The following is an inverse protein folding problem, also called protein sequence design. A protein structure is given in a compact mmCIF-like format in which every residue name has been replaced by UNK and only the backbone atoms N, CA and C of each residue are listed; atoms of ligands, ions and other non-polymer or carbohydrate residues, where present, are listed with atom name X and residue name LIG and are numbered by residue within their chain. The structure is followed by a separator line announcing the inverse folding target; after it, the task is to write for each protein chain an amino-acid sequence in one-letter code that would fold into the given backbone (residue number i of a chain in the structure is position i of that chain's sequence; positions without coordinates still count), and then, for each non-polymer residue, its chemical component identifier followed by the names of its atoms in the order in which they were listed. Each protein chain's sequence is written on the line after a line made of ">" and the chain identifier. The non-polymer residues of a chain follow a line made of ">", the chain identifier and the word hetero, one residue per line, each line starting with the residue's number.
data_IF_325897250998
#
_entry.id   IF_325897250998
#
_cell.length_a   1.000
_cell.length_b   1.000
_cell.length_c   1.000
_cell.angle_alpha   90.00
_cell.angle_beta   90.00
_cell.angle_gamma   90.00
#
_symmetry.space_group_name_H-M   'P 1'
#
loop_
_entity.id
_entity.type
_entity.pdbx_description
1 polymer ?
#
# COMPACT_ATOMS: atom_id res chain seq x y z
N UNK A 1 79.70 -5.05 -16.48
CA UNK A 1 78.23 -6.29 -15.62
C UNK A 1 77.07 -5.30 -15.08
N UNK A 2 75.45 -6.06 -15.56
CA UNK A 2 74.73 -5.71 -15.11
C UNK A 2 73.99 -4.09 -15.35
N UNK A 3 72.83 -3.96 -15.94
CA UNK A 3 71.92 -4.83 -16.42
C UNK A 3 70.40 -3.68 -16.98
N UNK A 4 69.91 -4.05 -17.87
CA UNK A 4 68.84 -3.20 -18.66
C UNK A 4 68.06 -2.90 -17.61
N UNK A 5 66.49 -1.67 -18.40
CA UNK A 5 65.08 -1.93 -18.18
C UNK A 5 64.96 -0.75 -18.10
N UNK A 6 64.04 -0.68 -18.66
CA UNK A 6 62.72 -0.75 -19.77
C UNK A 6 61.65 0.12 -19.39
N UNK A 7 61.10 0.75 -20.78
CA UNK A 7 59.61 1.06 -20.67
C UNK A 7 58.43 2.20 -19.48
N UNK A 8 58.73 3.65 -19.70
CA UNK A 8 57.40 3.77 -19.30
C UNK A 8 56.07 3.62 -19.97
N UNK A 9 55.39 3.03 -19.98
CA UNK A 9 53.84 2.78 -20.25
C UNK A 9 53.10 3.66 -19.70
N UNK A 10 52.66 4.52 -20.80
CA UNK A 10 51.50 5.35 -20.49
C UNK A 10 50.62 4.38 -19.37
N UNK A 11 49.94 5.75 -18.20
CA UNK A 11 48.31 4.90 -18.23
C UNK A 11 47.58 6.68 -18.30
N UNK A 12 46.76 6.81 -18.88
CA UNK A 12 45.24 7.26 -19.00
C UNK A 12 44.32 6.90 -18.13
N UNK A 13 43.83 7.78 -16.96
CA UNK A 13 43.10 7.54 -15.94
C UNK A 13 41.62 8.26 -16.87
N UNK A 14 40.90 7.50 -17.10
CA UNK A 14 39.53 7.56 -17.53
C UNK A 14 38.46 7.30 -15.93
N UNK A 15 38.49 8.72 -15.99
CA UNK A 15 37.29 9.15 -14.72
C UNK A 15 35.51 8.77 -14.96
N UNK A 16 35.85 7.77 -15.30
CA UNK A 16 33.47 7.66 -14.84
C UNK A 16 33.31 8.55 -14.29
N UNK A 17 32.92 9.91 -13.98
CA UNK A 17 31.63 10.32 -13.15
C UNK A 17 30.22 9.70 -13.65
N UNK A 18 30.11 8.49 -12.98
CA UNK A 18 28.69 8.28 -12.76
C UNK A 18 27.46 9.07 -11.73
N UNK A 19 26.93 9.97 -12.58
CA UNK A 19 26.22 10.85 -11.55
C UNK A 19 25.13 9.58 -11.32
N UNK A 20 24.69 10.22 -10.00
CA UNK A 20 23.41 9.37 -9.64
C UNK A 20 22.34 9.58 -10.42
N UNK A 21 22.00 8.70 -11.68
CA UNK A 21 20.71 9.10 -11.91
C UNK A 21 19.64 8.77 -10.92
N UNK A 22 18.66 10.07 -10.00
CA UNK A 22 17.58 10.08 -9.86
C UNK A 22 17.02 9.98 -10.71
N UNK A 23 16.19 8.70 -10.62
CA UNK A 23 14.94 8.80 -11.72
C UNK A 23 14.18 9.45 -11.11
N UNK A 24 13.90 10.74 -11.84
CA UNK A 24 12.35 11.54 -11.40
C UNK A 24 11.44 10.54 -11.72
N UNK A 25 10.49 10.36 -10.47
CA UNK A 25 9.04 9.41 -11.25
C UNK A 25 8.55 9.95 -12.46
N UNK A 26 8.90 9.43 -13.52
CA UNK A 26 7.82 9.72 -14.79
C UNK A 26 6.56 9.99 -14.57
N UNK A 27 5.98 11.18 -13.91
CA UNK A 27 4.86 11.55 -13.71
C UNK A 27 3.75 10.59 -14.41
N UNK A 28 2.56 10.41 -13.89
CA UNK A 28 1.69 9.50 -14.38
C UNK A 28 1.07 10.43 -15.30
N UNK A 29 1.21 9.76 -16.83
CA UNK A 29 0.22 10.43 -17.61
C UNK A 29 -1.00 11.22 -17.15
N UNK A 30 -1.29 12.50 -18.34
CA UNK A 30 -2.44 13.15 -17.77
C UNK A 30 -3.34 12.13 -18.37
N UNK A 31 -3.69 10.74 -19.81
CA UNK A 31 -4.66 10.35 -19.97
C UNK A 31 -5.08 9.15 -18.69
N UNK A 32 -3.79 8.50 -18.00
CA UNK A 32 -3.69 7.38 -16.79
C UNK A 32 -4.87 8.15 -15.44
N UNK A 33 -4.05 9.71 -15.26
CA UNK A 33 -4.82 9.86 -14.39
C UNK A 33 -6.00 10.31 -15.02
N UNK A 34 -6.85 10.71 -15.73
CA UNK A 34 -7.89 10.79 -16.10
C UNK A 34 -8.83 9.74 -16.37
N UNK A 35 -8.00 9.03 -16.39
CA UNK A 35 -9.47 7.67 -16.60
C UNK A 35 -9.08 7.17 -14.91
N UNK A 36 -8.17 6.88 -13.97
CA UNK A 36 -8.47 6.83 -12.99
C UNK A 36 -9.37 7.93 -11.82
N UNK A 37 -9.57 9.26 -12.18
CA UNK A 37 -10.32 9.67 -11.74
C UNK A 37 -11.75 9.92 -12.24
N UNK A 38 -11.99 9.35 -13.65
CA UNK A 38 -13.10 9.11 -13.91
C UNK A 38 -13.95 7.76 -13.92
N UNK A 39 -12.94 6.68 -12.80
CA UNK A 39 -13.36 5.56 -12.53
C UNK A 39 -13.63 5.92 -10.91
N UNK A 40 -13.28 7.20 -10.48
CA UNK A 40 -13.41 7.45 -8.58
C UNK A 40 -15.13 7.70 -8.42
N UNK A 41 -15.36 7.86 -8.53
CA UNK A 41 -17.51 7.71 -8.36
C UNK A 41 -17.74 6.55 -7.99
N UNK A 42 -17.21 5.71 -9.37
CA UNK A 42 -17.91 3.88 -9.16
C UNK A 42 -16.82 3.29 -7.99
N UNK A 43 -15.83 3.87 -7.76
CA UNK A 43 -14.78 2.89 -6.91
C UNK A 43 -15.39 3.71 -5.60
N UNK A 44 -15.42 5.09 -5.10
CA UNK A 44 -16.25 5.25 -3.93
C UNK A 44 -17.38 4.67 -3.74
N UNK A 45 -18.26 4.44 -4.50
CA UNK A 45 -19.33 3.82 -4.35
C UNK A 45 -19.42 2.26 -4.03
N UNK A 46 -18.49 2.14 -4.43
CA UNK A 46 -18.19 0.18 -4.34
C UNK A 46 -17.56 0.27 -2.47
N UNK A 47 -16.73 1.00 -1.98
CA UNK A 47 -16.53 0.92 -0.99
C UNK A 47 -17.49 1.52 -0.11
N UNK A 48 -18.06 2.00 -0.49
CA UNK A 48 -19.26 2.38 0.51
C UNK A 48 -20.37 1.35 0.67
N UNK A 49 -20.79 0.75 -0.40
CA UNK A 49 -21.59 -0.80 -0.61
C UNK A 49 -20.90 -1.72 0.46
N UNK A 50 -19.46 -2.09 0.03
CA UNK A 50 -18.81 -3.21 0.67
C UNK A 50 -18.53 -2.84 2.25
N UNK A 51 -18.38 -1.85 2.71
CA UNK A 51 -18.70 -1.51 3.71
C UNK A 51 -19.96 -1.78 4.86
N UNK A 52 -21.42 -1.70 3.80
CA UNK A 52 -22.47 -1.93 4.39
C UNK A 52 -22.47 -3.63 4.29
N UNK A 53 -21.78 -4.06 3.17
CA UNK A 53 -21.79 -5.73 3.07
C UNK A 53 -21.01 -6.42 4.58
N UNK A 54 -19.94 -5.72 4.76
CA UNK A 54 -19.43 -6.04 6.11
C UNK A 54 -20.07 -6.01 7.49
N UNK A 55 -21.08 -5.18 7.10
CA UNK A 55 -21.93 -4.42 8.77
C UNK A 55 -22.84 -5.41 8.95
N UNK A 56 -23.49 -5.85 7.45
CA UNK A 56 -24.47 -6.74 7.58
C UNK A 56 -23.91 -8.22 8.11
N UNK A 57 -22.47 -8.59 7.37
CA UNK A 57 -22.14 -9.53 8.29
C UNK A 57 -21.95 -9.97 9.45
N UNK A 58 -21.56 -8.87 9.98
CA UNK A 58 -21.72 -8.43 11.94
C UNK A 58 -22.76 -8.71 12.20
N UNK A 59 -24.10 -8.21 11.44
CA UNK A 59 -25.20 -8.10 12.12
C UNK A 59 -25.84 -9.79 12.16
N UNK A 60 -25.71 -10.45 10.81
CA UNK A 60 -25.72 -11.83 11.19
C UNK A 60 -25.38 -12.88 12.11
N UNK A 61 -23.80 -12.26 12.31
CA UNK A 61 -23.15 -12.89 13.47
C UNK A 61 -23.62 -12.80 14.80
N UNK A 62 -24.44 -11.63 14.51
CA UNK A 62 -25.02 -11.23 16.26
C UNK A 62 -26.45 -11.79 16.06
N UNK A 63 -26.65 -12.64 15.47
CA UNK A 63 -28.11 -13.00 14.72
C UNK A 63 -29.16 -11.90 14.81
N UNK A 64 -29.10 -10.98 14.19
CA UNK A 64 -30.01 -9.67 14.25
C UNK A 64 -31.12 -10.52 12.83
N UNK A 65 -32.11 -9.96 12.64
CA UNK A 65 -32.66 -9.95 11.72
C UNK A 65 -32.55 -9.22 10.69
N UNK A 66 -31.71 -9.46 9.12
CA UNK A 66 -31.63 -8.94 8.22
C UNK A 66 -32.78 -8.91 7.28
N UNK A 67 -33.23 -8.07 6.64
CA UNK A 67 -33.98 -7.75 5.39
C UNK A 67 -33.61 -9.26 4.34
N UNK A 68 -34.77 -9.92 4.08
CA UNK A 68 -34.46 -10.59 2.82
C UNK A 68 -34.69 -10.10 1.39
N UNK A 69 -32.96 -10.61 0.99
CA UNK A 69 -32.60 -10.21 -0.56
C UNK A 69 -31.71 -8.74 -0.28
N UNK A 70 -31.62 -8.17 0.59
CA UNK A 70 -30.75 -7.08 1.17
C UNK A 70 -29.12 -7.41 0.25
N UNK A 71 -28.58 -8.57 1.16
CA UNK A 71 -27.51 -8.80 0.80
C UNK A 71 -27.23 -8.92 -0.61
N UNK A 72 -27.81 -9.48 -1.67
CA UNK A 72 -28.27 -10.13 -3.01
C UNK A 72 -28.37 -9.13 -3.27
N UNK A 73 -29.12 -8.14 -3.35
CA UNK A 73 -29.60 -6.38 -3.63
C UNK A 73 -27.75 -5.45 -3.96
N UNK A 74 -27.16 -5.52 -2.30
CA UNK A 74 -25.98 -5.27 -2.41
C UNK A 74 -24.93 -5.65 -3.66
N UNK A 75 -24.89 -6.99 -3.40
CA UNK A 75 -23.81 -7.34 -4.30
C UNK A 75 -24.04 -7.45 -5.79
N UNK A 76 -25.40 -7.13 -6.49
CA UNK A 76 -26.15 -6.82 -7.80
C UNK A 76 -25.40 -5.35 -8.45
N UNK A 77 -25.47 -4.56 -6.83
CA UNK A 77 -25.27 -3.38 -7.48
C UNK A 77 -23.87 -3.12 -7.71
N UNK A 78 -22.55 -3.40 -6.65
CA UNK A 78 -21.68 -3.69 -6.37
C UNK A 78 -21.15 -4.04 -8.08
N UNK A 79 -21.51 -5.31 -8.34
CA UNK A 79 -20.91 -6.02 -9.96
C UNK A 79 -21.73 -5.24 -10.72
N UNK A 80 -22.60 -4.59 -10.77
CA UNK A 80 -23.11 -3.09 -11.87
C UNK A 80 -21.80 -2.08 -12.06
N UNK A 81 -21.55 -1.93 -10.89
CA UNK A 81 -20.21 -0.84 -10.42
C UNK A 81 -19.05 -1.07 -11.06
N UNK A 82 -18.52 -2.14 -10.64
CA UNK A 82 -17.20 -2.71 -11.00
C UNK A 82 -17.20 -3.50 -12.86
N UNK A 83 -18.39 -3.45 -13.44
CA UNK A 83 -18.53 -3.38 -14.94
C UNK A 83 -17.86 -1.92 -15.56
N UNK A 84 -17.90 -1.16 -14.70
CA UNK A 84 -17.80 0.34 -14.97
C UNK A 84 -16.23 1.18 -14.67
N UNK A 85 -16.35 0.66 -13.89
CA UNK A 85 -14.80 0.96 -13.17
C UNK A 85 -13.31 0.06 -13.48
N UNK A 86 -13.44 -1.36 -13.31
CA UNK A 86 -12.78 -2.09 -13.48
C UNK A 86 -11.82 -1.64 -15.30
N UNK A 87 -12.88 -1.66 -16.18
CA UNK A 87 -12.14 -1.43 -17.48
C UNK A 87 -11.12 0.51 -17.32
N UNK A 88 -11.49 0.87 -16.52
CA UNK A 88 -11.05 2.24 -16.77
C UNK A 88 -9.77 2.24 -15.93
N UNK A 89 -9.55 1.30 -15.31
CA UNK A 89 -8.97 0.89 -13.77
C UNK A 89 -7.44 0.10 -14.53
N UNK A 90 -8.18 -0.20 -15.53
CA UNK A 90 -7.18 -1.50 -16.38
C UNK A 90 -6.27 -0.37 -16.75
N UNK A 91 -6.92 0.13 -17.84
CA UNK A 91 -6.56 1.23 -18.75
C UNK A 91 -5.33 2.18 -18.27
N UNK A 92 -6.00 2.65 -16.88
CA UNK A 92 -4.82 3.77 -16.06
C UNK A 92 -4.01 2.75 -15.61
N UNK A 93 -3.94 1.33 -15.11
CA UNK A 93 -2.97 0.80 -14.38
C UNK A 93 -1.49 -0.28 -15.61
N UNK A 94 -2.16 0.04 -16.92
CA UNK A 94 -1.32 -0.50 -18.07
C UNK A 94 -0.44 0.39 -18.26
N UNK A 95 -0.98 2.14 -18.52
CA UNK A 95 -0.19 3.48 -18.68
C UNK A 95 0.63 3.73 -17.02
N UNK A 96 0.41 2.64 -16.15
CA UNK A 96 1.15 2.83 -14.98
C UNK A 96 0.70 3.80 -14.05
N UNK A 97 -0.24 4.27 -13.69
CA UNK A 97 -0.85 5.03 -12.81
C UNK A 97 -0.90 4.00 -11.43
N UNK A 98 0.02 4.11 -10.45
CA UNK A 98 0.17 3.50 -9.23
C UNK A 98 -1.37 3.57 -8.57
N UNK A 99 -1.43 4.55 -8.36
CA UNK A 99 -3.06 4.50 -7.63
C UNK A 99 -3.83 3.29 -8.34
N UNK A 100 -4.37 3.54 -9.72
CA UNK A 100 -5.06 2.44 -10.64
C UNK A 100 -4.63 0.84 -10.16
N UNK A 101 -3.04 0.63 -10.10
CA UNK A 101 -2.86 -0.05 -9.95
C UNK A 101 -3.03 -0.82 -8.59
N UNK A 102 -3.15 -0.19 -7.47
CA UNK A 102 -3.55 -0.51 -6.19
C UNK A 102 -5.24 -0.56 -6.04
N UNK A 103 -6.13 0.35 -6.48
CA UNK A 103 -7.15 0.09 -6.72
C UNK A 103 -7.69 -0.95 -7.44
N UNK A 104 -7.04 -1.77 -8.43
CA UNK A 104 -7.06 -2.68 -9.58
C UNK A 104 -7.07 -3.74 -8.41
N UNK A 105 -6.02 -4.17 -7.57
CA UNK A 105 -5.67 -4.56 -6.96
C UNK A 105 -6.41 -5.26 -5.67
N UNK A 106 -6.84 -3.80 -5.12
CA UNK A 106 -7.72 -3.97 -4.11
C UNK A 106 -9.31 -4.45 -4.30
N UNK A 107 -9.68 -4.31 -5.59
CA UNK A 107 -11.08 -4.61 -6.25
C UNK A 107 -11.17 -6.32 -6.59
N UNK A 108 -9.99 -6.49 -6.89
CA UNK A 108 -9.57 -8.44 -6.84
C UNK A 108 -9.31 -8.95 -5.71
N UNK A 109 -9.04 -7.98 -4.58
CA UNK A 109 -8.78 -8.85 -3.41
C UNK A 109 -10.24 -8.95 -2.65
N UNK A 110 -10.93 -8.10 -2.96
CA UNK A 110 -12.42 -7.69 -2.09
C UNK A 110 -13.40 -9.09 -2.95
N UNK A 111 -13.12 -9.21 -3.90
CA UNK A 111 -14.23 -9.55 -5.10
C UNK A 111 -13.89 -10.91 -5.97
N UNK A 112 -12.88 -11.03 -5.81
CA UNK A 112 -11.95 -12.64 -6.39
C UNK A 112 -11.92 -13.48 -5.70
N UNK A 113 -11.91 -14.60 -6.05
CA UNK A 113 -11.04 -16.07 -5.13
C UNK A 113 -9.69 -15.80 -5.36
N UNK A 114 -9.30 -16.06 -4.21
CA UNK A 114 -7.45 -15.83 -3.50
C UNK A 114 -6.92 -16.22 -4.50
N UNK A 115 -6.87 -17.72 -4.25
CA UNK A 115 -6.12 -18.74 -5.23
C UNK A 115 -6.25 -18.47 -6.53
N UNK A 116 -7.01 -17.65 -7.20
CA UNK A 116 -7.23 -17.39 -8.78
C UNK A 116 -6.42 -15.90 -8.88
N UNK A 117 -6.35 -15.10 -8.31
CA UNK A 117 -5.99 -14.08 -8.61
C UNK A 117 -4.41 -12.97 -7.47
N UNK A 118 -3.94 -14.04 -6.21
CA UNK A 118 -2.88 -14.05 -5.94
C UNK A 118 -1.72 -12.83 -6.75
N UNK A 119 -1.18 -14.04 -7.22
CA UNK A 119 0.03 -13.53 -8.24
C UNK A 119 -0.41 -12.35 -9.38
N UNK A 120 -1.38 -11.79 -9.32
CA UNK A 120 -1.37 -10.88 -10.28
C UNK A 120 -1.77 -9.63 -9.25
N UNK A 121 -2.50 -10.18 -8.25
CA UNK A 121 -2.63 -8.97 -7.12
C UNK A 121 -0.93 -8.47 -6.35
N UNK A 122 -0.17 -9.34 -5.94
CA UNK A 122 0.84 -9.35 -5.85
C UNK A 122 1.78 -8.45 -6.68
N UNK A 123 2.05 -8.99 -7.67
CA UNK A 123 2.11 -8.16 -8.63
C UNK A 123 2.07 -6.37 -8.97
N UNK A 124 0.67 -6.21 -9.21
CA UNK A 124 0.25 -5.22 -8.88
C UNK A 124 0.57 -4.10 -7.66
N UNK A 125 1.10 -4.44 -6.23
CA UNK A 125 0.59 -3.93 -5.95
C UNK A 125 1.90 -3.47 -5.03
N UNK A 126 3.03 -4.22 -6.01
CA UNK A 126 4.46 -4.35 -6.09
C UNK A 126 4.72 -3.48 -6.62
N UNK A 127 3.96 -2.81 -8.04
CA UNK A 127 4.32 -2.05 -8.76
C UNK A 127 4.06 -0.91 -8.84
N UNK A 128 2.72 -0.71 -8.06
CA UNK A 128 2.66 0.24 -7.59
C UNK A 128 3.44 1.06 -5.96
N UNK A 129 4.18 -0.10 -5.25
CA UNK A 129 4.90 0.38 -4.38
C UNK A 129 5.88 1.05 -5.03
N UNK A 130 6.45 0.44 -6.27
CA UNK A 130 8.28 0.38 -6.72
C UNK A 130 7.96 2.31 -6.93
N UNK A 131 6.76 2.71 -7.50
CA UNK A 131 6.46 3.93 -7.69
C UNK A 131 6.40 4.67 -6.45
N UNK A 132 6.31 4.18 -5.37
CA UNK A 132 5.88 4.92 -4.47
C UNK A 132 4.97 5.61 -3.94
N UNK A 133 3.89 4.54 -4.03
CA UNK A 133 2.63 4.62 -3.43
C UNK A 133 2.11 3.84 -1.88
N UNK A 134 2.13 4.55 -1.23
CA UNK A 134 2.08 3.75 0.00
C UNK A 134 1.25 2.82 0.47
N UNK A 135 0.12 2.91 -0.38
CA UNK A 135 -0.98 2.44 0.40
C UNK A 135 -0.62 0.84 0.13
N UNK A 136 -0.20 0.48 -1.39
CA UNK A 136 0.33 -0.69 -1.89
C UNK A 136 0.61 -1.46 -0.47
N UNK A 137 2.43 -0.83 -0.44
CA UNK A 137 2.91 -1.86 0.66
C UNK A 137 2.38 -1.87 1.50
N UNK A 138 1.09 -1.90 2.30
CA UNK A 138 0.26 -1.57 3.68
C UNK A 138 -0.48 -2.79 3.01
N UNK A 139 -1.23 -2.87 1.67
CA UNK A 139 -2.18 -4.14 1.60
C UNK A 139 -1.30 -5.50 1.41
N UNK A 140 -0.10 -4.97 0.38
CA UNK A 140 1.15 -6.13 0.43
C UNK A 140 1.13 -7.09 1.82
N UNK A 141 1.26 -6.33 3.03
CA UNK A 141 1.77 -6.85 4.21
C UNK A 141 0.76 -7.80 4.93
N UNK A 142 -0.74 -7.31 4.64
CA UNK A 142 -2.19 -8.21 4.88
C UNK A 142 -2.29 -9.68 3.51
N UNK A 143 -1.95 -8.97 2.52
CA UNK A 143 -2.17 -10.03 1.09
C UNK A 143 -0.81 -11.36 0.51
N UNK A 144 0.32 -10.42 0.19
CA UNK A 144 1.37 -11.29 -0.14
C UNK A 144 2.66 -11.51 0.93
N UNK A 145 1.80 -12.33 1.34
CA UNK A 145 2.88 -13.01 2.83
C UNK A 145 4.24 -13.07 2.38
N UNK A 146 4.62 -13.91 1.35
CA UNK A 146 5.83 -13.96 0.70
C UNK A 146 6.80 -13.45 0.65
N UNK A 147 6.24 -12.02 -0.56
CA UNK A 147 7.06 -10.65 -0.94
C UNK A 147 7.59 -10.07 0.60
N UNK A 148 6.95 -9.59 1.33
CA UNK A 148 6.87 -8.46 2.81
C UNK A 148 7.84 -9.42 3.43
N UNK A 149 8.16 -10.74 3.19
CA UNK A 149 9.72 -10.85 3.98
C UNK A 149 10.86 -10.37 3.39
N UNK A 150 11.08 -9.65 2.77
CA UNK A 150 11.78 -9.58 1.46
C UNK A 150 13.20 -8.74 2.34
N UNK A 151 14.05 -8.36 1.55
CA UNK A 151 14.82 -6.86 2.27
C UNK A 151 14.51 -6.27 1.22
N UNK A 152 14.08 -6.79 -0.42
CA UNK A 152 13.44 -5.71 -1.06
C UNK A 152 12.40 -4.86 -0.91
N UNK A 153 11.29 -5.60 -0.19
CA UNK A 153 10.27 -5.12 0.21
C UNK A 153 10.67 -3.66 1.28
N UNK A 154 11.14 -4.31 1.96
CA UNK A 154 11.82 -3.13 3.06
C UNK A 154 12.26 -2.21 1.99
N UNK A 155 13.56 -2.15 1.56
CA UNK A 155 13.94 -1.26 1.03
C UNK A 155 13.29 0.06 0.09
N UNK A 156 11.97 -0.96 -0.33
CA UNK A 156 10.60 -0.07 -1.06
C UNK A 156 10.30 0.63 -0.45
N UNK A 157 9.80 0.60 0.92
CA UNK A 157 9.29 1.16 2.03
C UNK A 157 10.03 1.74 2.58
N UNK A 158 11.53 1.79 2.92
CA UNK A 158 11.97 3.20 3.40
C UNK A 158 12.42 3.81 2.04
N UNK A 159 12.54 3.54 0.95
CA UNK A 159 12.69 4.75 -0.01
C UNK A 159 10.96 5.39 -0.12
N UNK A 160 10.19 5.04 0.33
CA UNK A 160 9.11 5.79 -0.08
C UNK A 160 9.32 7.37 0.26
N UNK A 161 8.54 7.81 -0.73
CA UNK A 161 9.17 10.00 -0.55
C UNK A 161 8.00 10.44 0.51
N UNK A 162 8.21 11.79 0.74
CA UNK A 162 7.47 12.29 1.89
C UNK A 162 5.81 12.58 0.97
N UNK A 163 5.48 12.82 2.40
CA UNK A 163 3.84 12.74 2.23
C UNK A 163 3.40 13.67 1.12
N UNK A 164 4.01 14.75 0.66
CA UNK A 164 3.68 16.23 0.38
C UNK A 164 4.07 15.94 -1.77
N UNK A 165 3.80 14.54 -2.05
CA UNK A 165 4.27 14.41 -3.20
C UNK A 165 3.12 14.10 -4.37
N UNK A 166 3.58 14.17 -5.20
CA UNK A 166 2.69 13.84 -6.66
C UNK A 166 1.48 12.92 -6.10
N UNK A 167 1.58 12.36 -5.94
CA UNK A 167 0.59 10.96 -5.19
C UNK A 167 -0.57 11.36 -4.48
N UNK A 168 -0.39 12.68 -3.61
CA UNK A 168 -0.72 13.10 -2.39
C UNK A 168 -2.44 13.11 -3.36
N UNK A 169 -2.90 14.01 -4.17
CA UNK A 169 -4.14 14.06 -5.17
C UNK A 169 -4.90 12.56 -5.17
N UNK A 170 -4.45 11.30 -5.35
CA UNK A 170 -5.05 9.89 -5.10
C UNK A 170 -5.78 9.99 -4.15
N UNK A 171 -5.19 10.58 -2.68
CA UNK A 171 -6.08 10.02 -1.30
C UNK A 171 -7.07 10.77 -1.16
N UNK A 172 -7.46 10.18 -0.01
CA UNK A 172 -7.80 9.03 0.68
C UNK A 172 -8.05 7.97 0.20
N UNK A 173 -7.43 6.63 0.24
CA UNK A 173 -7.15 5.27 0.13
C UNK A 173 -8.08 4.55 1.05
N UNK A 174 -9.03 3.58 0.46
CA UNK A 174 -9.75 2.60 0.93
C UNK A 174 -8.38 1.51 1.62
N UNK A 175 -8.54 1.59 3.26
CA UNK A 175 -7.64 0.32 3.86
C UNK A 175 -8.48 -0.73 4.48
N UNK A 176 -7.76 -1.79 4.70
CA UNK A 176 -8.72 -2.88 5.58
C UNK A 176 -8.44 -2.88 7.02
N UNK A 177 -9.02 -2.07 7.68
CA UNK A 177 -8.67 -2.58 9.15
C UNK A 177 -7.33 -2.21 9.78
N UNK A 178 -7.34 -0.78 9.64
CA UNK A 178 -6.21 -0.10 10.16
C UNK A 178 -6.15 -0.05 11.58
N UNK A 179 -4.30 0.09 11.71
CA UNK A 179 -3.70 -0.26 12.87
C UNK A 179 -3.72 0.23 14.29
N UNK A 180 -4.43 1.80 13.56
CA UNK A 180 -2.98 2.78 14.48
C UNK A 180 -4.66 3.62 15.56
N UNK A 181 -5.57 3.77 14.92
CA UNK A 181 -6.47 3.87 15.73
C UNK A 181 -7.47 2.78 16.78
N UNK A 182 -7.17 2.48 17.69
CA UNK A 182 -7.68 1.58 18.83
C UNK A 182 -9.31 1.76 19.02
N UNK A 183 -9.81 2.72 18.59
CA UNK A 183 -11.12 3.21 18.41
C UNK A 183 -11.94 2.49 17.52
N UNK A 184 -11.73 1.84 16.55
CA UNK A 184 -11.69 1.16 15.62
C UNK A 184 -11.85 -0.18 16.01
N UNK A 185 -11.11 -0.93 16.76
CA UNK A 185 -10.84 -1.93 17.34
C UNK A 185 -11.89 -2.60 18.45
N UNK A 186 -12.49 -1.46 18.92
CA UNK A 186 -13.61 -2.31 19.36
C UNK A 186 -15.34 -2.15 19.32
N UNK A 187 -15.26 -1.54 17.85
CA UNK A 187 -16.71 -1.23 17.46
C UNK A 187 -17.07 -1.86 16.39
N UNK A 188 -15.92 -2.40 15.25
CA UNK A 188 -16.01 -3.01 14.00
C UNK A 188 -17.01 -2.79 12.96
N UNK A 189 -17.83 -1.74 13.20
CA UNK A 189 -18.56 -1.08 12.22
C UNK A 189 -18.54 -0.87 11.02
N UNK A 190 -16.90 -0.50 10.83
CA UNK A 190 -16.52 -0.17 9.48
C UNK A 190 -15.37 -1.41 9.45
N UNK A 191 -15.18 -2.24 8.60
CA UNK A 191 -13.79 -2.73 8.20
C UNK A 191 -13.02 -2.47 7.17
N UNK A 192 -13.40 -1.05 6.01
CA UNK A 192 -12.61 -0.87 5.58
C UNK A 192 -12.74 0.92 5.90
N UNK A 193 -11.73 1.54 6.18
CA UNK A 193 -11.53 2.88 6.78
C UNK A 193 -10.72 3.96 5.35
N UNK A 194 -10.80 4.69 5.21
CA UNK A 194 -10.65 5.56 3.68
C UNK A 194 -9.90 6.54 4.77
N UNK A 195 -8.52 6.36 4.51
CA UNK A 195 -7.09 6.90 4.96
C UNK A 195 -6.39 7.97 4.20
N UNK A 196 -6.04 9.12 4.40
CA UNK A 196 -4.91 9.93 4.05
C UNK A 196 -3.43 8.99 3.76
N UNK A 197 -2.75 9.87 3.28
CA UNK A 197 -1.57 9.25 3.20
C UNK A 197 -0.88 9.20 4.54
N UNK A 198 -0.75 10.26 4.83
CA UNK A 198 0.05 10.20 6.34
C UNK A 198 -1.07 8.75 7.07
N UNK A 199 -1.49 8.72 7.37
CA UNK A 199 -2.15 7.91 8.32
C UNK A 199 -2.00 6.35 7.86
N UNK A 200 -2.01 6.14 6.31
CA UNK A 200 -1.67 4.95 5.80
C UNK A 200 -0.30 4.78 5.87
N UNK A 201 0.58 5.85 6.18
CA UNK A 201 1.76 5.39 6.37
C UNK A 201 2.60 5.32 7.74
N UNK A 202 1.54 5.86 8.53
CA UNK A 202 1.48 5.30 10.27
C UNK A 202 1.30 4.17 10.27
N UNK A 203 0.02 3.61 9.53
CA UNK A 203 -0.10 2.34 9.94
C UNK A 203 0.84 0.94 9.17
N UNK A 204 0.99 1.73 8.15
CA UNK A 204 2.61 0.85 7.49
C UNK A 204 3.59 0.17 8.15
N UNK A 205 3.71 1.51 8.86
CA UNK A 205 4.92 1.13 9.69
C UNK A 205 4.72 0.58 10.84
N UNK A 206 3.38 0.65 11.69
CA UNK A 206 3.31 0.08 13.02
C UNK A 206 3.01 -1.12 12.43
N UNK A 207 2.45 -1.66 11.11
CA UNK A 207 2.48 -2.91 10.65
C UNK A 207 3.69 -3.59 10.59
N UNK A 208 5.13 -3.26 9.96
CA UNK A 208 6.29 -3.54 9.74
C UNK A 208 6.91 -3.50 11.08
N UNK A 209 7.21 -2.63 12.29
CA UNK A 209 7.30 -2.71 13.48
C UNK A 209 7.12 -3.90 13.91
N UNK A 210 5.32 -4.24 13.64
CA UNK A 210 5.10 -5.46 14.36
C UNK A 210 5.50 -6.78 13.68
N UNK A 211 6.23 -6.58 12.65
CA UNK A 211 6.20 -7.77 11.85
C UNK A 211 7.90 -8.02 12.21
N UNK A 212 9.16 -6.75 12.76
CA UNK A 212 10.18 -6.96 12.91
C UNK A 212 9.97 -7.20 14.40
N UNK A 213 9.13 -7.24 14.85
CA UNK A 213 8.86 -7.85 16.33
C UNK A 213 9.15 -9.47 16.64
N UNK A 214 8.15 -10.32 15.57
CA UNK A 214 7.78 -11.09 15.60
C UNK A 214 9.43 -11.95 14.88
N UNK A 215 9.71 -11.13 14.36
CA UNK A 215 11.51 -11.71 14.01
C UNK A 215 12.26 -11.50 15.15
N UNK A 216 12.40 -11.29 16.11
CA UNK A 216 13.31 -10.61 16.90
C UNK A 216 14.76 -9.55 16.34
N UNK A 217 13.92 -8.57 15.58
CA UNK A 217 15.03 -7.80 14.99
C UNK A 217 14.86 -6.28 15.85
N UNK A 218 14.98 -6.42 17.08
CA UNK A 218 14.56 -4.89 18.13
C UNK A 218 14.53 -3.56 17.04
N UNK A 219 15.90 -3.72 16.81
CA UNK A 219 16.28 -2.35 16.46
C UNK A 219 15.74 -1.85 15.31
N UNK A 220 15.05 -2.87 14.06
CA UNK A 220 14.58 -2.44 13.39
C UNK A 220 12.74 -2.24 13.62
N UNK A 221 12.68 -3.17 14.63
CA UNK A 221 11.30 -3.38 15.12
C UNK A 221 11.04 -1.48 15.62
N UNK A 222 12.33 -0.86 16.85
CA UNK A 222 12.03 0.48 16.76
C UNK A 222 12.08 1.06 16.17
N UNK A 223 13.18 1.57 14.97
CA UNK A 223 13.41 2.27 13.92
C UNK A 223 11.24 2.49 13.50
N UNK A 224 10.86 1.33 12.93
CA UNK A 224 9.45 1.10 12.27
C UNK A 224 8.15 1.93 13.06
N UNK A 225 8.61 1.79 14.46
CA UNK A 225 7.66 2.38 15.85
C UNK A 225 7.86 3.66 16.08
N UNK A 226 8.81 4.06 15.86
CA UNK A 226 8.67 5.89 15.78
C UNK A 226 8.58 6.19 14.84
N UNK A 227 9.25 5.57 13.34
CA UNK A 227 8.44 6.25 12.43
C UNK A 227 6.91 5.87 12.50
N UNK A 228 6.50 5.49 12.98
CA UNK A 228 4.80 5.20 13.03
C UNK A 228 4.20 6.26 13.90
N UNK A 229 4.82 6.24 15.31
CA UNK A 229 4.70 7.52 15.64
C UNK A 229 5.13 9.20 15.28
N UNK A 230 5.56 9.26 14.60
CA UNK A 230 5.90 10.48 13.86
C UNK A 230 5.06 11.19 12.53
N UNK A 231 4.64 9.83 12.15
CA UNK A 231 3.24 10.14 11.44
C UNK A 231 2.21 9.94 11.96
N UNK A 232 1.82 9.86 13.12
CA UNK A 232 0.55 9.99 14.19
C UNK A 232 -0.19 8.66 14.57
N UNK A 233 0.19 7.88 14.61
CA UNK A 233 0.15 6.60 15.14
C UNK A 233 -0.61 6.71 16.51
N UNK A 234 -1.39 6.67 16.97
CA UNK A 234 -1.97 6.80 18.80
C UNK A 234 -1.35 5.30 19.19
N UNK A 235 -1.62 4.28 18.69
CA UNK A 235 -1.15 2.85 19.13
C UNK A 235 0.86 2.90 19.40
N UNK A 236 1.41 3.50 18.06
CA UNK A 236 3.18 3.36 18.31
C UNK A 236 2.93 4.39 19.10
N UNK A 237 2.68 5.44 19.88
CA UNK A 237 3.12 6.42 20.45
C UNK A 237 2.93 5.52 21.83
N UNK A 238 1.75 5.26 22.36
CA UNK A 238 1.72 4.21 23.21
C UNK A 238 2.28 3.34 23.60
N UNK A 239 2.87 2.53 22.94
CA UNK A 239 3.82 1.72 23.01
C UNK A 239 5.23 2.37 22.85
N UNK A 240 5.09 3.20 22.38
CA UNK A 240 6.85 3.93 22.88
C UNK A 240 7.09 4.25 24.25
N UNK A 241 5.81 5.16 24.77
CA UNK A 241 5.90 5.21 26.41
C UNK A 241 5.61 4.35 26.93
N UNK A 242 5.17 3.20 27.12
CA UNK A 242 5.64 2.13 27.88
C UNK A 242 7.31 1.59 27.30
N UNK A 243 7.81 1.58 26.46
CA UNK A 243 9.24 0.98 26.84
C UNK A 243 9.88 1.83 26.93
N UNK A 244 9.43 3.59 27.44
CA UNK A 244 10.75 4.09 27.86
C UNK A 244 9.87 4.29 29.74
N UNK A 245 9.22 2.85 30.10
CA UNK A 245 8.47 3.17 31.34
C UNK A 245 7.72 4.30 31.84
N UNK A 246 7.01 5.18 31.17
CA UNK A 246 5.99 6.64 31.33
C UNK A 246 4.92 6.15 30.84
#
# INVERSE_FOLDING_TARGET
>A
MAKSNLGHLSLALLACLTGPANAVPLGVSPGAEALYFTALPYLDEIDYLNNELFSLQHQLLKNEKIPDGKKEALKNKISSLLVEAAPLLRLSSDEGNPAAQYRLAWLAIEFDPREQVVGQVCSLLKSSLTKGFAAAGLQMISYCFNDVKTVEFRSLVDALPEPTGPYSKYYPQPVLLPKCDRKHASNRENAIDSLDEKAVRADLYMSLSTQMWTQNLKQEQMRYLKKSAEYGCARAIERLKLEAGI
#
